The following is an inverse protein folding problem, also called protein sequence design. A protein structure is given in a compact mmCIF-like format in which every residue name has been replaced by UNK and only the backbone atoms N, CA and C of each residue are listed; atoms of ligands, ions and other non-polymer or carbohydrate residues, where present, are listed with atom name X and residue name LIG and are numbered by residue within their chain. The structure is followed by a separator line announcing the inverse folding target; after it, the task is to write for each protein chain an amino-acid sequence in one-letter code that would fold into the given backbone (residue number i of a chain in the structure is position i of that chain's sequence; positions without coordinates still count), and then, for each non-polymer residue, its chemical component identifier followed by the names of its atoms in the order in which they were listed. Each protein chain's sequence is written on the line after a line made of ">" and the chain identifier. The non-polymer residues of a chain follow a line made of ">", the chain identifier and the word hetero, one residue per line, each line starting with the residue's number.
data_IF_550167929903
#
_entry.id   IF_550167929903
#
_cell.length_a   1.000
_cell.length_b   1.000
_cell.length_c   1.000
_cell.angle_alpha   90.00
_cell.angle_beta   90.00
_cell.angle_gamma   90.00
#
_symmetry.space_group_name_H-M   'P 1'
#
loop_
_entity.id
_entity.type
_entity.pdbx_description
1 polymer ?
#
# COMPACT_ATOMS: atom_id res chain seq x y z
N UNK A 1 35.13 -6.88 36.88
CA UNK A 1 33.95 -7.07 37.04
C UNK A 1 32.88 -6.98 36.77
N UNK A 2 32.59 -5.55 36.42
CA UNK A 2 32.01 -4.94 36.18
C UNK A 2 32.09 -4.67 34.97
N UNK A 3 32.68 -5.02 34.06
CA UNK A 3 32.79 -5.14 32.13
C UNK A 3 31.94 -5.63 31.58
N UNK A 4 31.26 -6.48 31.60
CA UNK A 4 30.61 -7.34 31.12
C UNK A 4 29.32 -7.80 30.94
N UNK A 5 28.77 -6.61 31.55
CA UNK A 5 27.14 -6.67 31.82
C UNK A 5 26.58 -5.13 30.98
N UNK A 6 27.62 -4.57 30.35
CA UNK A 6 27.26 -3.58 29.24
C UNK A 6 27.59 -3.80 27.43
N UNK A 7 27.86 -5.42 27.70
CA UNK A 7 27.90 -5.60 25.88
C UNK A 7 26.58 -6.53 26.34
N UNK A 8 25.56 -6.81 26.69
CA UNK A 8 24.33 -7.39 26.63
C UNK A 8 23.20 -6.17 26.48
N UNK A 9 23.35 -4.89 26.70
CA UNK A 9 22.38 -4.25 26.56
C UNK A 9 22.41 -3.44 24.45
N UNK A 10 23.39 -3.90 23.93
CA UNK A 10 23.59 -3.59 22.54
C UNK A 10 22.88 -4.33 21.38
N UNK A 11 22.34 -5.44 21.89
CA UNK A 11 21.69 -6.75 20.85
C UNK A 11 20.48 -6.19 20.66
N UNK A 12 19.58 -5.19 21.38
CA UNK A 12 18.10 -5.25 20.51
C UNK A 12 17.89 -3.82 20.08
N UNK A 13 17.96 -3.69 19.14
CA UNK A 13 17.41 -2.92 18.01
C UNK A 13 17.63 -3.37 16.65
N UNK A 14 17.39 -4.01 15.96
CA UNK A 14 16.87 -4.19 14.32
C UNK A 14 15.70 -5.15 14.42
N UNK A 15 14.86 -4.56 15.42
CA UNK A 15 13.34 -4.90 15.09
C UNK A 15 13.57 -3.58 12.93
N UNK A 16 13.49 -4.75 12.13
CA UNK A 16 13.45 -3.80 11.13
C UNK A 16 12.41 -2.56 11.08
N UNK A 17 12.88 -1.42 10.63
CA UNK A 17 12.25 -0.84 10.57
C UNK A 17 11.19 -1.08 8.86
N UNK A 18 10.03 -1.49 8.60
CA UNK A 18 9.65 -1.73 7.42
C UNK A 18 9.68 -0.92 6.32
N UNK A 19 9.93 -0.29 5.44
CA UNK A 19 9.74 0.73 4.80
C UNK A 19 8.42 0.58 4.59
N UNK A 20 7.65 1.90 4.97
CA UNK A 20 6.79 2.21 4.77
C UNK A 20 6.04 3.28 3.92
N UNK A 21 5.20 3.12 3.01
CA UNK A 21 5.06 4.60 2.47
C UNK A 21 3.95 5.45 3.51
N UNK A 22 5.00 6.44 3.54
CA UNK A 22 4.57 7.22 5.20
C UNK A 22 3.94 5.95 6.19
N UNK A 23 2.73 6.23 6.74
CA UNK A 23 2.20 5.99 7.55
C UNK A 23 1.16 4.72 7.32
N UNK A 24 1.25 4.12 6.23
CA UNK A 24 1.10 3.29 5.33
C UNK A 24 1.63 1.73 5.27
N UNK A 25 1.06 1.12 4.72
CA UNK A 25 1.97 -0.29 4.25
C UNK A 25 0.86 -0.87 3.05
N UNK A 26 1.67 -0.89 2.49
CA UNK A 26 1.29 -1.68 0.96
C UNK A 26 1.14 -3.26 0.79
N UNK A 27 -0.22 -3.36 0.69
CA UNK A 27 -0.40 -5.20 0.46
C UNK A 27 -0.90 -5.26 -1.49
N UNK A 28 -0.45 -6.78 -1.61
CA UNK A 28 -0.41 -7.15 -2.69
C UNK A 28 -0.89 -8.54 -2.92
N UNK A 29 -1.53 -9.55 -3.54
CA UNK A 29 -2.07 -10.74 -4.09
C UNK A 29 -1.27 -11.04 -5.42
N UNK A 30 -1.00 -12.16 -5.17
CA UNK A 30 0.06 -12.12 -7.01
C UNK A 30 0.24 -11.25 -7.54
N UNK A 31 0.93 -10.55 -7.10
CA UNK A 31 1.70 -9.56 -7.84
C UNK A 31 2.91 -9.86 -8.93
N UNK A 32 3.34 -10.73 -8.61
CA UNK A 32 4.73 -11.20 -8.90
C UNK A 32 6.14 -10.61 -8.37
N UNK A 33 6.11 -9.85 -7.14
CA UNK A 33 7.10 -9.02 -6.73
C UNK A 33 6.44 -8.79 -5.39
N UNK A 34 7.78 -8.78 -4.16
CA UNK A 34 7.63 -8.67 -3.11
C UNK A 34 8.28 -7.03 -2.28
N UNK A 35 8.47 -6.71 -3.20
CA UNK A 35 9.28 -5.34 -2.92
C UNK A 35 9.23 -4.38 -3.96
N UNK A 36 8.84 -3.05 -3.20
CA UNK A 36 8.64 -2.05 -4.80
C UNK A 36 9.81 -0.79 -4.31
N UNK A 37 9.80 0.47 -4.84
CA UNK A 37 10.38 2.11 -4.60
C UNK A 37 9.06 2.36 -4.61
N UNK A 38 9.20 3.70 -3.10
CA UNK A 38 8.10 4.44 -2.98
C UNK A 38 8.25 5.17 -3.75
N UNK A 39 8.72 6.12 -4.96
CA UNK A 39 8.38 6.32 -5.77
C UNK A 39 7.45 5.18 -7.33
N UNK A 40 7.84 3.76 -7.42
CA UNK A 40 7.02 3.02 -7.99
C UNK A 40 5.77 2.72 -7.40
N UNK A 41 5.72 2.28 -5.99
CA UNK A 41 4.53 2.07 -5.22
C UNK A 41 3.72 3.09 -5.97
N UNK A 42 3.82 5.01 -5.41
CA UNK A 42 2.58 5.40 -5.78
C UNK A 42 2.41 5.92 -7.42
N UNK A 43 3.04 5.07 -8.09
CA UNK A 43 3.24 5.02 -9.59
C UNK A 43 1.89 3.85 -9.76
N UNK A 44 1.81 2.94 -9.41
CA UNK A 44 1.20 1.62 -9.04
C UNK A 44 -0.57 2.42 -8.50
N UNK A 45 -0.54 3.13 -7.60
CA UNK A 45 -1.76 3.48 -6.84
C UNK A 45 -2.28 4.96 -7.60
N UNK A 46 -1.18 5.27 -8.62
CA UNK A 46 -1.78 6.38 -10.22
C UNK A 46 -2.24 5.53 -11.00
N UNK A 47 -2.21 3.91 -11.28
CA UNK A 47 -2.62 3.44 -12.23
C UNK A 47 -1.62 3.35 -13.97
N UNK A 48 -0.80 3.16 -13.15
CA UNK A 48 0.76 3.19 -14.59
C UNK A 48 0.24 1.43 -14.63
N UNK A 49 0.31 0.37 -14.02
CA UNK A 49 -0.09 -0.69 -14.61
C UNK A 49 -1.52 -1.44 -14.95
N UNK A 50 -2.12 -1.52 -15.83
CA UNK A 50 -3.32 -2.85 -16.00
C UNK A 50 -2.83 -4.13 -15.82
N UNK A 51 -1.74 -4.40 -15.99
CA UNK A 51 -1.41 -5.64 -15.61
C UNK A 51 -0.08 -6.25 -14.72
N UNK A 52 0.00 -7.19 -14.41
CA UNK A 52 1.46 -7.20 -13.93
C UNK A 52 2.19 -8.24 -14.63
N UNK A 53 3.38 -8.63 -14.59
CA UNK A 53 4.05 -9.06 -15.35
C UNK A 53 3.54 -10.62 -15.20
N UNK A 54 3.68 -11.57 -14.52
CA UNK A 54 2.74 -13.02 -14.55
C UNK A 54 1.29 -12.83 -14.95
N UNK A 55 0.78 -12.04 -15.97
CA UNK A 55 -0.39 -11.22 -16.91
C UNK A 55 -1.53 -11.39 -15.74
N UNK A 56 -1.62 -11.05 -14.67
CA UNK A 56 -3.06 -11.04 -13.43
C UNK A 56 -3.10 -9.10 -13.82
N UNK A 57 -4.21 -9.26 -14.10
CA UNK A 57 -4.54 -7.54 -14.28
C UNK A 57 -4.80 -7.08 -12.95
N UNK A 58 -4.13 -5.81 -12.49
CA UNK A 58 -4.26 -5.21 -11.60
C UNK A 58 -5.18 -4.16 -11.38
N UNK A 59 -5.70 -4.77 -10.02
CA UNK A 59 -6.88 -4.23 -9.28
C UNK A 59 -6.45 -3.09 -8.01
N UNK A 60 -6.88 -2.04 -8.40
CA UNK A 60 -6.07 -1.07 -7.38
C UNK A 60 -7.14 -0.78 -6.05
N UNK A 61 -7.08 -1.44 -4.95
CA UNK A 61 -8.36 -0.99 -3.68
C UNK A 61 -7.89 0.20 -2.85
N UNK A 62 -8.74 0.90 -2.70
CA UNK A 62 -8.52 2.17 -1.72
C UNK A 62 -9.13 2.69 -0.75
N UNK A 63 -8.87 2.88 0.09
CA UNK A 63 -9.35 3.66 1.12
C UNK A 63 -11.00 4.51 0.81
N UNK A 64 -12.18 4.42 0.99
CA UNK A 64 -13.44 5.29 0.58
C UNK A 64 -13.83 6.34 0.90
N UNK A 65 -14.35 7.41 0.77
CA UNK A 65 -14.47 9.29 1.45
C UNK A 65 -14.74 8.97 3.19
N UNK A 66 -15.56 7.43 2.87
CA UNK A 66 -15.94 7.57 4.52
C UNK A 66 -15.19 6.97 5.77
N UNK A 67 -13.87 6.84 4.57
CA UNK A 67 -12.80 6.04 5.93
C UNK A 67 -12.30 7.22 6.23
N UNK A 68 -11.50 6.78 7.36
CA UNK A 68 -10.39 7.63 8.37
C UNK A 68 -8.96 7.88 7.86
N UNK A 69 -8.93 6.71 6.87
CA UNK A 69 -7.55 6.94 5.91
C UNK A 69 -7.64 7.61 4.77
N UNK A 70 -9.12 7.91 4.11
CA UNK A 70 -8.73 8.89 2.95
C UNK A 70 -7.96 9.96 2.71
N UNK A 71 -8.20 11.11 3.50
CA UNK A 71 -7.56 12.18 3.52
C UNK A 71 -5.60 12.12 3.24
N UNK A 72 -4.92 11.34 4.49
CA UNK A 72 -4.06 10.75 4.54
C UNK A 72 -3.46 10.60 3.16
N UNK A 73 -4.35 8.60 2.22
CA UNK A 73 -4.08 8.61 1.06
C UNK A 73 -3.69 9.59 0.34
N UNK A 74 -5.32 10.54 -0.16
CA UNK A 74 -5.07 11.24 -0.96
C UNK A 74 -3.90 12.15 -0.89
N UNK A 75 -3.35 12.68 0.22
CA UNK A 75 -2.33 13.76 0.35
C UNK A 75 -0.88 12.44 -0.01
N UNK A 76 -0.66 12.00 0.82
CA UNK A 76 0.82 11.00 0.85
C UNK A 76 1.08 10.06 -0.21
N UNK A 77 0.20 9.86 -1.37
CA UNK A 77 -0.10 9.05 -2.66
C UNK A 77 0.11 9.81 -3.37
N UNK A 78 -1.45 10.87 -3.66
CA UNK A 78 -1.56 11.55 -4.99
C UNK A 78 -1.12 12.71 -4.53
N UNK A 79 -0.55 13.32 -3.66
CA UNK A 79 -0.48 14.70 -3.68
C UNK A 79 -1.61 15.60 -3.53
N UNK A 80 -2.55 15.11 -3.13
CA UNK A 80 -3.95 15.60 -3.67
C UNK A 80 -4.40 16.07 -2.51
N UNK A 81 -5.99 16.57 -2.82
CA UNK A 81 -7.08 16.36 -1.82
C UNK A 81 -8.19 15.42 -2.32
N UNK A 82 -8.95 14.89 -1.34
CA UNK A 82 -10.05 14.00 -1.75
C UNK A 82 -10.76 14.14 -2.51
N UNK A 83 -10.67 15.48 -2.80
CA UNK A 83 -12.04 15.75 -3.79
C UNK A 83 -11.11 15.68 -5.45
N UNK A 84 -9.86 16.20 -4.93
CA UNK A 84 -8.81 16.18 -6.29
C UNK A 84 -8.55 14.27 -6.57
N UNK A 85 -8.23 13.43 -5.58
CA UNK A 85 -8.18 12.20 -5.80
C UNK A 85 -9.34 11.64 -6.66
N UNK A 86 -10.53 11.93 -6.18
CA UNK A 86 -11.66 11.48 -6.85
C UNK A 86 -11.94 11.86 -8.84
N UNK A 87 -11.47 13.45 -8.72
CA UNK A 87 -11.31 13.77 -9.93
C UNK A 87 -9.76 13.67 -11.08
N UNK A 88 -9.56 12.84 -10.21
CA UNK A 88 -7.94 11.93 -10.95
C UNK A 88 -8.68 10.66 -11.48
N UNK A 89 -9.17 10.31 -10.48
CA UNK A 89 -9.90 8.64 -11.21
C UNK A 89 -10.79 9.09 -12.20
N UNK A 90 -11.91 9.65 -12.02
CA UNK A 90 -12.55 10.05 -12.68
C UNK A 90 -12.07 10.65 -14.18
N UNK A 91 -11.26 11.49 -14.18
CA UNK A 91 -10.57 11.32 -15.43
C UNK A 91 -9.78 10.04 -15.59
N UNK A 92 -8.85 9.56 -14.74
CA UNK A 92 -8.22 8.30 -15.24
C UNK A 92 -9.49 7.54 -16.27
N UNK A 93 -10.65 6.80 -15.32
CA UNK A 93 -11.78 6.18 -16.15
C UNK A 93 -11.98 6.75 -17.50
N UNK A 94 -12.72 7.72 -17.41
CA UNK A 94 -13.13 8.68 -18.41
C UNK A 94 -12.09 8.98 -19.84
N UNK A 95 -10.69 8.96 -19.61
CA UNK A 95 -10.23 8.53 -21.14
C UNK A 95 -9.37 7.32 -21.38
N UNK A 96 -10.16 6.38 -20.60
CA UNK A 96 -9.65 4.69 -20.71
C UNK A 96 -8.33 4.54 -20.58
N UNK A 97 -7.95 5.02 -19.89
CA UNK A 97 -6.26 5.33 -19.28
C UNK A 97 -6.37 3.87 -18.07
N UNK A 98 -7.07 3.71 -16.89
CA UNK A 98 -7.10 3.00 -16.18
C UNK A 98 -8.92 2.47 -15.81
N UNK A 99 -8.69 1.42 -15.08
CA UNK A 99 -9.50 0.55 -14.59
C UNK A 99 -10.23 1.75 -13.32
N UNK A 100 -11.61 1.60 -12.67
CA UNK A 100 -11.88 2.23 -11.68
C UNK A 100 -10.95 1.67 -10.49
N UNK A 101 -10.54 2.18 -9.23
CA UNK A 101 -10.07 1.35 -8.34
C UNK A 101 -11.40 0.95 -7.40
N UNK A 102 -11.55 -0.43 -6.67
CA UNK A 102 -12.31 -0.70 -5.44
C UNK A 102 -12.41 0.44 -4.19
N UNK A 103 -13.22 0.77 -3.16
CA UNK A 103 -13.13 1.69 -2.32
C UNK A 103 -13.68 1.04 -1.45
N UNK A 104 -13.05 0.52 0.02
CA UNK A 104 -13.44 0.50 1.18
C UNK A 104 -13.32 1.16 2.13
N UNK A 105 -14.27 0.99 3.33
CA UNK A 105 -14.80 2.17 4.42
C UNK A 105 -13.52 1.48 5.31
N UNK A 106 -13.11 0.71 5.59
CA UNK A 106 -12.03 -0.58 6.49
C UNK A 106 -10.96 -0.91 6.11
N UNK A 107 -10.07 -0.52 6.56
CA UNK A 107 -8.81 -1.55 6.21
C UNK A 107 -9.08 -3.02 6.52
N UNK A 108 -9.70 -3.88 6.83
CA UNK A 108 -10.38 -4.96 6.91
C UNK A 108 -10.66 -5.47 5.87
N UNK A 109 -11.59 -4.56 5.00
CA UNK A 109 -12.01 -4.82 4.04
C UNK A 109 -11.42 -4.82 3.07
N UNK A 110 -10.45 -3.98 2.97
CA UNK A 110 -9.02 -3.92 2.21
C UNK A 110 -8.48 -4.62 2.04
N UNK A 111 -7.97 -5.43 3.37
CA UNK A 111 -7.23 -6.64 3.57
C UNK A 111 -7.76 -7.97 2.59
N UNK A 112 -9.48 -7.97 3.54
CA UNK A 112 -10.27 -8.95 2.74
C UNK A 112 -9.95 -9.17 1.23
N UNK A 113 -10.24 -7.80 0.88
CA UNK A 113 -10.82 -7.90 -0.33
C UNK A 113 -9.43 -8.57 -0.72
N UNK A 114 -8.05 -7.91 -0.76
CA UNK A 114 -6.55 -8.28 -1.56
C UNK A 114 -6.52 -9.46 -1.30
N UNK A 115 -6.54 -10.42 -0.73
CA UNK A 115 -6.79 -12.00 -0.09
C UNK A 115 -7.16 -12.76 -0.99
N UNK A 116 -8.66 -12.18 -1.11
CA UNK A 116 -9.54 -12.84 -1.94
C UNK A 116 -9.43 -12.58 -3.63
N UNK A 117 -8.98 -11.79 -4.24
CA UNK A 117 -8.82 -11.44 -5.29
C UNK A 117 -6.72 -11.27 -5.94
N UNK A 118 -6.39 -12.39 -6.63
CA UNK A 118 -5.43 -12.16 -6.98
C UNK A 118 -5.45 -10.90 -8.33
N UNK A 119 -3.95 -10.53 -8.47
CA UNK A 119 -3.49 -8.85 -8.59
C UNK A 119 -4.24 -7.81 -8.08
N UNK A 120 -4.71 -8.08 -7.09
CA UNK A 120 -5.31 -6.78 -6.01
C UNK A 120 -4.12 -5.91 -5.03
N UNK A 121 -3.45 -5.04 -5.18
CA UNK A 121 -2.73 -4.55 -4.50
C UNK A 121 -3.67 -3.03 -3.46
N UNK A 122 -3.38 -3.08 -2.61
CA UNK A 122 -4.52 -2.01 -1.94
C UNK A 122 -2.97 -1.72 -0.71
N UNK A 123 -3.89 -0.29 0.02
CA UNK A 123 -2.98 0.86 1.31
C UNK A 123 -3.99 0.10 2.70
N UNK A 124 -3.37 -0.01 3.70
CA UNK A 124 -4.01 0.08 4.96
C UNK A 124 -2.32 0.45 5.83
N UNK A 125 -3.06 1.10 7.20
CA UNK A 125 -2.39 1.68 8.03
C UNK A 125 -1.25 0.92 8.42
N UNK A 126 -0.09 1.22 8.69
CA UNK A 126 1.11 0.32 9.32
C UNK A 126 0.74 -0.09 10.88
N UNK A 127 -0.12 0.26 11.34
CA UNK A 127 -1.08 -0.30 12.77
C UNK A 127 -1.09 -1.25 12.61
N UNK A 128 -1.72 -1.72 11.39
CA UNK A 128 -2.92 -2.99 11.34
C UNK A 128 -1.91 -4.42 11.25
N UNK A 129 -2.20 -5.43 12.24
CA UNK A 129 -1.78 -6.44 11.65
C UNK A 129 -2.20 -6.87 10.14
N UNK A 130 -1.35 -7.30 9.49
CA UNK A 130 -1.43 -7.74 7.81
C UNK A 130 -1.10 -8.83 7.96
N UNK A 131 -1.39 -10.11 7.56
CA UNK A 131 -0.34 -11.42 7.03
C UNK A 131 0.42 -10.87 5.90
N UNK A 132 1.59 -11.50 6.34
CA UNK A 132 3.10 -10.76 5.82
C UNK A 132 3.35 -11.46 4.43
N UNK A 133 2.28 -12.63 3.91
CA UNK A 133 2.50 -12.77 2.83
C UNK A 133 1.59 -11.99 1.96
N UNK A 134 1.24 -10.68 2.23
CA UNK A 134 0.47 -10.04 1.62
C UNK A 134 1.47 -8.71 1.26
N UNK A 135 2.32 -8.46 2.37
CA UNK A 135 2.95 -7.43 2.45
C UNK A 135 4.07 -6.97 0.98
N UNK A 136 4.11 -5.97 0.86
CA UNK A 136 5.06 -5.42 -0.21
C UNK A 136 6.07 -4.46 0.61
N UNK A 137 7.79 -4.84 0.46
CA UNK A 137 8.23 -3.73 1.01
C UNK A 137 8.42 -3.00 0.47
N UNK A 138 8.53 -1.37 0.98
CA UNK A 138 8.63 -0.41 0.02
C UNK A 138 10.01 -0.03 0.52
N UNK A 139 11.05 0.49 -0.20
CA UNK A 139 12.73 0.80 -0.25
C UNK A 139 12.49 2.26 -0.56
N UNK A 140 13.96 2.68 -0.47
CA UNK A 140 13.51 4.32 -0.64
C UNK A 140 13.83 4.49 -2.30
#
# INVERSE_FOLDING_TARGET
>A
MKKTLLIILFLIVSLGSFAQLGEFVVIGNNTGFKASTKANAKAIFRGKYSSWKNGESVTIVLPSTKSDNVVSVASQVYGLTVKGMQKYWLEQVFQGRSNAPVFFETDEEIINYVKRNPGAVGIVRASRSVPQSLVIQITE
#
